data_IF_732955764649
#
_entry.id   IF_732955764649
#
_cell.length_a   1.000
_cell.length_b   1.000
_cell.length_c   1.000
_cell.angle_alpha   90.00
_cell.angle_beta   90.00
_cell.angle_gamma   90.00
#
_symmetry.space_group_name_H-M   'P 1'
#
loop_
_entity.id
_entity.type
_entity.pdbx_description
1 polymer ?
#
# COMPACT_ATOMS: atom_id res chain seq x y z
N UNK A 1 13.21 -26.82 17.30
CA UNK A 1 12.36 -25.72 16.27
C UNK A 1 12.55 -25.11 14.99
N UNK A 2 13.01 -25.73 14.29
CA UNK A 2 13.56 -24.45 12.85
C UNK A 2 12.04 -23.60 12.24
N UNK A 3 12.54 -22.22 12.51
CA UNK A 3 11.65 -21.44 12.11
C UNK A 3 11.18 -21.50 10.43
N UNK A 4 10.39 -22.29 9.71
CA UNK A 4 9.71 -22.00 8.70
C UNK A 4 10.08 -21.23 7.89
N UNK A 5 10.51 -20.64 6.79
CA UNK A 5 10.97 -19.59 5.95
C UNK A 5 9.23 -19.64 5.59
N UNK A 6 8.70 -18.44 6.49
CA UNK A 6 7.90 -17.87 5.54
C UNK A 6 7.22 -17.33 4.14
N UNK A 7 7.35 -18.29 2.92
CA UNK A 7 7.40 -17.87 1.92
C UNK A 7 6.28 -16.89 1.66
N UNK A 8 6.82 -15.24 1.61
CA UNK A 8 5.90 -14.36 2.11
C UNK A 8 5.28 -14.82 0.33
N UNK A 9 3.99 -14.05 0.58
CA UNK A 9 3.27 -13.91 -1.13
C UNK A 9 4.41 -12.97 -1.54
N UNK A 10 5.00 -12.50 -3.27
CA UNK A 10 5.33 -11.56 -3.47
C UNK A 10 3.90 -10.76 -3.63
N UNK A 11 3.78 -10.38 -2.72
CA UNK A 11 2.70 -9.04 -3.65
C UNK A 11 3.42 -8.28 -4.60
N UNK A 12 2.63 -8.41 -5.97
CA UNK A 12 3.07 -7.43 -7.18
C UNK A 12 3.45 -5.91 -6.35
N UNK A 13 5.00 -5.41 -7.26
CA UNK A 13 4.98 -4.37 -6.27
C UNK A 13 4.74 -3.33 -7.44
N UNK A 14 3.85 -2.79 -7.90
CA UNK A 14 3.27 -1.65 -8.28
C UNK A 14 3.59 -0.26 -7.50
N UNK A 15 3.62 -0.72 -5.78
CA UNK A 15 3.96 0.78 -5.31
C UNK A 15 4.58 1.30 -5.30
N UNK A 16 6.20 0.33 -5.51
CA UNK A 16 7.34 1.02 -5.88
C UNK A 16 7.76 1.99 -6.53
N UNK A 17 7.26 1.51 -7.86
CA UNK A 17 6.93 3.08 -8.60
C UNK A 17 6.20 4.11 -8.13
N UNK A 18 5.23 3.92 -7.71
CA UNK A 18 4.34 5.75 -7.14
C UNK A 18 5.06 5.90 -5.96
N UNK A 19 6.14 5.52 -4.65
CA UNK A 19 6.70 5.98 -3.88
C UNK A 19 7.79 6.79 -4.64
N UNK A 20 8.70 6.36 -5.91
CA UNK A 20 9.57 6.48 -6.25
C UNK A 20 8.94 7.62 -6.93
N UNK A 21 8.18 7.52 -7.28
CA UNK A 21 7.51 9.02 -8.64
C UNK A 21 6.84 9.93 -7.70
N UNK A 22 6.78 9.99 -6.10
CA UNK A 22 6.49 10.94 -5.33
C UNK A 22 7.08 11.18 -4.13
N UNK A 23 8.61 10.92 -4.16
CA UNK A 23 9.99 11.63 -4.25
C UNK A 23 10.04 10.77 -2.19
N UNK A 24 8.67 9.75 -1.80
CA UNK A 24 8.82 9.37 -0.65
C UNK A 24 10.20 8.29 -0.51
N UNK A 25 10.65 7.97 0.48
CA UNK A 25 11.46 7.19 1.14
C UNK A 25 10.50 5.71 1.12
N UNK A 26 11.24 4.60 0.55
CA UNK A 26 10.45 3.30 0.40
C UNK A 26 10.97 2.55 1.38
N UNK A 27 10.42 3.08 2.55
CA UNK A 27 10.51 1.26 4.05
C UNK A 27 9.42 0.37 3.05
N UNK A 28 9.95 -0.79 3.59
CA UNK A 28 8.88 -1.87 3.25
C UNK A 28 7.53 -2.04 4.21
N UNK A 29 7.25 -1.62 5.36
CA UNK A 29 5.80 -1.75 5.47
C UNK A 29 4.90 -0.92 4.85
N UNK A 30 5.49 0.79 4.33
CA UNK A 30 4.84 1.12 3.27
C UNK A 30 4.46 0.64 1.89
N UNK A 31 5.66 0.30 1.43
CA UNK A 31 5.07 -0.65 0.20
C UNK A 31 4.46 -1.44 0.57
N UNK A 32 4.56 -2.68 1.34
CA UNK A 32 3.43 -3.86 2.44
C UNK A 32 1.87 -3.24 2.40
N UNK A 33 2.32 -1.72 2.94
CA UNK A 33 0.46 -1.25 2.95
C UNK A 33 0.19 -0.81 1.73
N UNK A 34 0.66 -0.15 0.48
CA UNK A 34 0.12 0.35 -0.52
C UNK A 34 -0.22 -0.80 -1.19
N UNK A 35 0.52 -1.72 -1.38
CA UNK A 35 0.71 -3.61 -2.06
C UNK A 35 -1.05 -3.89 -1.53
N UNK A 36 -1.08 -3.85 -0.42
CA UNK A 36 -2.68 -4.04 0.12
C UNK A 36 -3.20 -3.30 -0.44
N UNK A 37 -3.59 -2.19 -0.06
CA UNK A 37 -4.69 -1.21 -0.52
C UNK A 37 -4.45 -1.22 -1.98
N UNK A 38 -3.70 -1.73 -3.05
CA UNK A 38 -3.60 -1.64 -4.36
C UNK A 38 -4.15 -3.21 -4.66
N UNK A 39 -4.40 -3.87 -3.69
CA UNK A 39 -5.14 -5.07 -3.78
C UNK A 39 -6.41 -5.29 -3.48
N UNK A 40 -6.89 -4.46 -2.23
CA UNK A 40 -8.24 -3.96 -1.89
C UNK A 40 -8.94 -2.95 -2.94
N UNK A 41 -7.93 -2.55 -3.54
CA UNK A 41 -8.94 -1.38 -4.61
C UNK A 41 -9.09 -0.12 -3.17
N UNK A 42 -9.72 -0.03 -2.43
CA UNK A 42 -10.68 0.34 -1.18
C UNK A 42 -10.41 0.19 -0.08
N UNK A 43 -9.79 0.66 1.25
CA UNK A 43 -9.87 -0.07 2.32
C UNK A 43 -9.71 1.12 3.64
N UNK A 44 -10.81 0.61 4.74
CA UNK A 44 -10.07 1.67 6.19
C UNK A 44 -8.96 1.07 6.53
N UNK A 45 -8.33 2.05 7.12
CA UNK A 45 -7.26 1.79 7.78
C UNK A 45 -7.17 0.61 9.27
N UNK A 46 -8.22 -0.20 8.93
CA UNK A 46 -9.05 -0.91 9.72
C UNK A 46 -8.99 -2.38 9.51
N UNK A 47 -9.68 -2.32 7.87
CA UNK A 47 -9.81 -3.22 7.28
C UNK A 47 -8.43 -3.24 6.51
N UNK A 48 -7.54 -2.51 6.38
CA UNK A 48 -5.72 -2.82 5.43
C UNK A 48 -5.55 -3.35 6.94
N UNK A 49 -5.24 -3.11 8.15
CA UNK A 49 -4.66 -3.78 9.17
C UNK A 49 -4.91 -5.58 9.31
N UNK A 50 -5.88 -5.50 9.12
CA UNK A 50 -6.93 -6.89 8.97
C UNK A 50 -6.35 -7.77 8.04
N UNK A 51 -6.23 -7.41 6.76
CA UNK A 51 -5.43 -7.72 5.81
C UNK A 51 -3.96 -8.08 5.93
N UNK A 52 -3.32 -7.29 6.57
CA UNK A 52 -2.06 -7.07 6.64
C UNK A 52 -1.51 -8.44 8.23
N UNK A 53 -2.53 -8.32 8.79
CA UNK A 53 -1.89 -9.19 9.96
C UNK A 53 -2.12 -10.75 8.97
N UNK A 54 -3.00 -11.25 8.31
CA UNK A 54 -3.57 -12.47 7.77
C UNK A 54 -2.24 -13.07 7.05
N UNK A 55 -1.41 -12.53 6.94
CA UNK A 55 -0.24 -12.87 6.24
C UNK A 55 1.11 -13.26 7.35
N UNK A 56 0.86 -12.69 8.40
CA UNK A 56 1.70 -12.43 9.56
C UNK A 56 2.38 -11.23 9.64
N UNK A 57 1.74 -9.85 9.16
CA UNK A 57 3.54 -8.47 8.88
C UNK A 57 2.90 -8.25 10.30
N UNK A 58 3.53 -7.92 11.28
CA UNK A 58 3.60 -7.30 12.30
C UNK A 58 3.43 -5.64 11.93
N UNK A 59 2.50 -5.05 11.32
CA UNK A 59 2.74 -3.42 10.96
C UNK A 59 1.02 -2.96 11.79
N UNK A 60 1.63 -2.07 12.76
CA UNK A 60 0.59 -1.66 14.16
C UNK A 60 -0.34 -0.73 13.05
N UNK A 61 -1.43 -0.76 13.19
CA UNK A 61 -2.28 -0.06 13.12
C UNK A 61 -2.45 1.43 12.94
N UNK A 62 -1.58 2.25 13.88
CA UNK A 62 -0.51 3.49 13.73
C UNK A 62 0.31 3.74 12.69
N UNK A 63 0.59 2.71 12.42
CA UNK A 63 1.86 2.61 11.21
C UNK A 63 0.65 2.21 10.00
N UNK A 64 -0.03 1.95 9.76
CA UNK A 64 -1.53 1.73 8.68
C UNK A 64 -1.64 3.03 8.77
N UNK A 65 -2.66 3.77 9.32
CA UNK A 65 -2.92 4.56 9.45
C UNK A 65 -2.16 6.08 9.20
N UNK A 66 -1.04 5.92 9.84
CA UNK A 66 -0.22 7.76 9.48
C UNK A 66 0.29 7.32 7.79
N UNK A 67 0.90 6.13 7.79
CA UNK A 67 1.18 5.99 6.37
C UNK A 67 0.09 6.58 4.98
N UNK A 68 -1.23 6.00 5.02
CA UNK A 68 -2.17 6.20 4.10
C UNK A 68 -2.30 7.65 4.40
N UNK A 69 -2.37 8.24 5.82
CA UNK A 69 -2.37 9.47 5.85
C UNK A 69 -1.37 10.60 4.81
N UNK A 70 -0.15 10.23 4.86
CA UNK A 70 0.67 10.54 4.17
C UNK A 70 0.94 10.66 2.80
N UNK A 71 0.40 9.09 2.59
CA UNK A 71 -0.06 9.18 0.91
C UNK A 71 -0.92 9.85 0.58
N UNK A 72 -2.49 9.92 1.06
CA UNK A 72 -3.19 11.12 0.71
C UNK A 72 -3.33 12.51 1.08
N UNK A 73 -2.06 12.93 2.16
CA UNK A 73 -1.49 14.32 1.82
C UNK A 73 -0.72 14.72 0.71
N UNK A 74 -0.04 13.57 0.04
CA UNK A 74 0.56 13.53 -1.17
C UNK A 74 0.10 13.97 -2.45
N UNK A 75 -0.93 13.46 -2.09
CA UNK A 75 -1.90 13.32 -3.42
C UNK A 75 -1.87 12.08 -3.89
N UNK A 76 -1.25 10.97 -3.49
CA UNK A 76 -1.33 9.44 -4.19
C UNK A 76 -2.63 8.87 -3.92
N UNK A 77 -3.54 9.51 -2.53
CA UNK A 77 -4.74 8.09 -1.94
C UNK A 77 -5.86 9.38 -1.96
N UNK A 78 -7.31 9.03 -2.72
CA UNK A 78 -7.64 9.57 -2.11
C UNK A 78 -8.70 8.99 -0.96
N UNK A 79 -9.60 10.03 -0.17
CA UNK A 79 -10.01 9.77 0.81
C UNK A 79 -11.66 9.56 1.04
N UNK A 80 -12.43 9.20 1.15
CA UNK A 80 -14.02 9.32 0.71
C UNK A 80 -14.68 9.54 2.73
N UNK A 81 -15.90 10.10 2.32
CA UNK A 81 -16.44 10.29 3.55
C UNK A 81 -16.87 8.97 4.37
N UNK A 82 -16.45 7.88 3.91
CA UNK A 82 -16.53 6.50 5.14
C UNK A 82 -15.22 6.25 5.25
N UNK A 83 -14.45 7.07 5.06
CA UNK A 83 -12.70 7.04 5.56
C UNK A 83 -11.88 5.91 5.20
N UNK A 84 -12.82 5.73 3.64
CA UNK A 84 -12.03 4.42 3.31
C UNK A 84 -10.93 5.45 2.32
N UNK A 85 -9.71 4.71 1.87
CA UNK A 85 -8.76 5.00 1.07
C UNK A 85 -8.54 4.41 -0.23
N UNK A 86 -8.31 4.76 -0.92
CA UNK A 86 -8.11 4.13 -2.56
C UNK A 86 -6.90 5.36 -3.33
N UNK A 87 -6.62 4.47 -4.44
CA UNK A 87 -5.23 4.87 -5.40
C UNK A 87 -6.36 6.77 -6.04
N UNK A 88 -5.21 7.46 -5.84
CA UNK A 88 -6.18 8.79 -6.57
C UNK A 88 -5.91 8.46 -8.23
N UNK A 89 -6.96 9.38 -9.24
CA UNK A 89 -6.62 8.81 -10.56
C UNK A 89 -5.61 9.27 -11.23
N UNK A 90 -4.90 10.06 -10.39
CA UNK A 90 -3.44 10.69 -10.96
C UNK A 90 -2.26 9.40 -10.57
N UNK A 91 -2.34 8.77 -9.78
CA UNK A 91 -1.60 7.65 -9.21
C UNK A 91 -1.93 6.51 -10.05
N UNK A 92 -3.30 6.04 -10.01
CA UNK A 92 -3.47 5.08 -11.54
C UNK A 92 -2.79 4.93 -13.03
N UNK A 93 -3.23 6.07 -13.11
CA UNK A 93 -2.82 6.83 -14.76
C UNK A 93 -1.24 6.15 -14.47
N UNK A 94 -0.29 6.93 -13.66
CA UNK A 94 1.00 6.59 -13.28
C UNK A 94 1.32 5.34 -13.09
N UNK A 95 0.35 4.61 -12.70
CA UNK A 95 0.80 3.23 -12.44
C UNK A 95 0.69 2.00 -13.87
N UNK A 96 -0.58 3.04 -14.54
CA UNK A 96 -0.71 1.86 -15.78
C UNK A 96 0.18 2.46 -17.33
N UNK A 97 1.03 3.35 -17.21
CA UNK A 97 2.27 3.95 -17.85
C UNK A 97 2.98 3.42 -17.94
N UNK A 98 3.52 2.45 -16.84
CA UNK A 98 4.45 1.81 -16.56
C UNK A 98 4.22 0.07 -17.01
N UNK A 99 3.47 -0.48 -17.41
CA UNK A 99 3.22 -1.23 -18.26
C UNK A 99 3.23 -1.39 -19.67
N UNK A 100 2.99 -0.36 -20.49
CA UNK A 100 3.99 -0.31 -22.09
C UNK A 100 5.42 -0.17 -22.04
N UNK A 101 6.45 -0.46 -21.18
CA UNK A 101 7.96 -0.83 -21.35
C UNK A 101 8.44 -1.81 -21.13
N UNK A 102 7.39 -3.15 -21.46
CA UNK A 102 8.56 -4.15 -21.91
C UNK A 102 8.17 -5.20 -22.73
#
# INVERSE_FOLDING_TARGET
MKASPVIRPRLPRPARQLLEHAGLRSSLPRLNILDALVACRKATAVELHAYLEEPGLPISLSCVSQTLRRLHLSGLLERDENKRYSLAPGAVAAMGKSSELH
#
